data_IF_128380037844
#
_entry.id   IF_128380037844
#
_cell.length_a   1.000
_cell.length_b   1.000
_cell.length_c   1.000
_cell.angle_alpha   90.00
_cell.angle_beta   90.00
_cell.angle_gamma   90.00
#
_symmetry.space_group_name_H-M   'P 1'
#
loop_
_entity.id
_entity.type
_entity.pdbx_description
1 polymer ?
#
# COMPACT_ATOMS: atom_id res chain seq x y z
N UNK A 1 -5.24 -18.29 -8.08
CA UNK A 1 -3.39 -18.11 -7.39
C UNK A 1 -3.49 -16.89 -6.97
N UNK A 2 -3.58 -16.50 -5.69
CA UNK A 2 -3.20 -15.22 -5.45
C UNK A 2 -2.00 -14.60 -5.71
N UNK A 3 -1.83 -14.08 -6.74
CA UNK A 3 -0.96 -13.33 -6.87
C UNK A 3 -0.06 -12.39 -6.36
N UNK A 4 1.25 -12.58 -5.75
CA UNK A 4 2.08 -12.03 -5.56
C UNK A 4 1.97 -10.44 -4.61
N UNK A 5 1.07 -10.56 -4.12
CA UNK A 5 0.32 -9.48 -3.20
C UNK A 5 -0.06 -9.86 -1.83
N UNK A 6 0.36 -8.79 -0.99
CA UNK A 6 -0.44 -8.77 0.50
C UNK A 6 -1.28 -7.68 0.75
N UNK A 7 -2.57 -7.84 0.90
CA UNK A 7 -3.55 -6.42 1.48
C UNK A 7 -3.52 -6.93 2.58
N UNK A 8 -3.26 -5.36 3.34
CA UNK A 8 -3.24 -5.31 4.60
C UNK A 8 -4.47 -3.81 4.83
N UNK A 9 -5.40 -4.85 5.79
CA UNK A 9 -6.70 -4.02 5.72
C UNK A 9 -7.55 -4.48 7.04
N UNK A 10 -7.71 -3.38 7.97
CA UNK A 10 -7.72 -3.44 9.20
C UNK A 10 -9.31 -3.87 9.86
N UNK A 11 -10.06 -4.37 8.89
CA UNK A 11 -11.33 -4.60 8.97
C UNK A 11 -11.87 -5.73 9.24
N UNK A 12 -10.56 -6.66 10.42
CA UNK A 12 -11.07 -7.49 10.70
C UNK A 12 -10.34 -7.91 12.23
N UNK A 13 -9.83 -7.15 13.38
CA UNK A 13 -9.74 -7.85 14.64
C UNK A 13 -8.20 -8.11 14.76
N UNK A 14 -7.39 -8.49 13.39
CA UNK A 14 -6.15 -8.64 13.66
C UNK A 14 -4.98 -7.61 13.70
N UNK A 15 -3.58 -7.67 14.42
CA UNK A 15 -3.06 -6.22 14.72
C UNK A 15 -2.22 -6.05 12.81
N UNK A 16 -3.08 -5.79 12.02
CA UNK A 16 -2.40 -5.63 10.68
C UNK A 16 -1.75 -4.81 10.06
N UNK A 17 -0.81 -3.52 11.58
CA UNK A 17 -0.27 -2.85 11.56
C UNK A 17 0.92 -3.92 11.97
N UNK A 18 1.44 -4.42 12.73
CA UNK A 18 2.29 -5.46 13.21
C UNK A 18 2.57 -6.40 12.16
N UNK A 19 1.69 -6.56 11.29
CA UNK A 19 1.88 -8.02 10.25
C UNK A 19 2.42 -7.10 8.76
N UNK A 20 1.87 -5.77 8.72
CA UNK A 20 2.19 -5.01 7.45
C UNK A 20 4.01 -4.44 8.11
N UNK A 21 4.47 -4.36 9.29
CA UNK A 21 5.75 -3.71 9.80
C UNK A 21 6.25 -4.87 9.57
N UNK A 22 6.24 -6.24 9.89
CA UNK A 22 7.08 -7.34 9.69
C UNK A 22 7.23 -7.65 8.57
N UNK A 23 5.87 -7.27 7.29
CA UNK A 23 6.76 -7.67 5.93
C UNK A 23 7.61 -6.58 5.17
N UNK A 24 7.42 -4.89 5.76
CA UNK A 24 8.14 -4.03 5.10
C UNK A 24 9.65 -4.42 5.97
N UNK A 25 9.85 -4.60 7.03
CA UNK A 25 10.72 -5.45 7.81
C UNK A 25 11.66 -6.54 6.93
N UNK A 26 11.20 -7.50 6.54
CA UNK A 26 11.69 -8.56 5.81
C UNK A 26 11.61 -8.33 4.48
N UNK A 27 11.23 -7.52 3.68
CA UNK A 27 11.05 -7.47 2.48
C UNK A 27 11.46 -5.49 1.95
N UNK A 28 13.11 -5.16 2.04
CA UNK A 28 13.31 -4.37 2.00
C UNK A 28 13.70 -3.69 1.08
N UNK A 29 13.68 -4.76 -0.26
CA UNK A 29 13.55 -4.13 -1.68
C UNK A 29 12.12 -4.57 -2.25
N UNK A 30 10.91 -4.65 -1.40
CA UNK A 30 9.70 -4.74 -1.80
C UNK A 30 9.28 -3.40 -2.32
N UNK A 31 7.68 -3.41 -2.54
CA UNK A 31 7.12 -2.14 -2.74
C UNK A 31 5.61 -2.73 -2.36
N UNK A 32 5.17 -0.64 -2.40
CA UNK A 32 3.88 -0.47 -1.04
C UNK A 32 3.37 0.04 -2.09
N UNK A 33 1.99 -0.26 -2.04
CA UNK A 33 1.00 0.70 -2.68
C UNK A 33 -0.37 1.12 -1.75
N UNK A 34 -0.82 2.33 -1.56
CA UNK A 34 -1.89 2.78 -0.54
C UNK A 34 -2.87 3.58 -1.30
N UNK A 35 -3.84 2.94 -0.71
CA UNK A 35 -5.52 2.81 -1.65
C UNK A 35 -6.23 3.31 -0.58
N UNK A 36 -7.52 4.68 -0.91
CA UNK A 36 -7.84 4.98 -0.33
C UNK A 36 -8.96 4.08 0.27
N UNK A 37 -8.97 3.57 1.15
CA UNK A 37 -11.08 2.55 1.44
C UNK A 37 -11.98 2.96 1.10
N UNK A 38 -12.45 4.31 0.51
CA UNK A 38 -13.52 4.69 -0.30
C UNK A 38 -13.25 4.90 -1.47
N UNK A 39 -12.31 4.03 -2.24
CA UNK A 39 -12.48 4.04 -3.89
C UNK A 39 -12.91 4.21 -4.47
N UNK A 40 -14.26 3.47 -3.99
CA UNK A 40 -15.43 2.91 -4.86
C UNK A 40 -16.13 4.42 -5.19
N UNK A 41 -16.27 5.47 -4.24
CA UNK A 41 -16.75 6.62 -4.23
C UNK A 41 -16.36 7.90 -4.30
N UNK A 42 -15.03 7.41 -4.27
CA UNK A 42 -14.27 8.97 -4.95
C UNK A 42 -13.87 9.12 -6.25
N UNK A 43 -13.80 10.34 -6.92
CA UNK A 43 -13.56 11.02 -8.21
C UNK A 43 -12.26 9.47 -8.65
N UNK A 44 -12.41 9.18 -9.76
CA UNK A 44 -10.84 8.75 -10.41
C UNK A 44 -9.81 9.35 -10.56
N UNK A 45 -10.24 11.17 -10.66
CA UNK A 45 -8.98 12.11 -10.97
C UNK A 45 -8.29 12.10 -9.52
N UNK A 46 -8.94 11.87 -8.63
CA UNK A 46 -8.72 11.95 -7.43
C UNK A 46 -8.28 11.27 -6.71
N UNK A 47 -9.04 9.72 -6.81
CA UNK A 47 -7.86 8.91 -6.74
C UNK A 47 -6.57 8.30 -7.65
N UNK A 48 -6.57 8.54 -8.47
CA UNK A 48 -4.91 8.68 -9.46
C UNK A 48 -3.87 9.70 -9.15
N UNK A 49 -4.62 10.42 -8.50
CA UNK A 49 -3.49 11.30 -7.29
C UNK A 49 -2.77 10.88 -5.90
N UNK A 50 -4.02 10.19 -5.46
CA UNK A 50 -3.72 10.01 -3.93
C UNK A 50 -3.16 8.31 -4.06
N UNK A 51 -3.57 7.55 -5.20
CA UNK A 51 -3.07 6.43 -5.41
C UNK A 51 -1.60 6.26 -5.93
N UNK A 52 -0.54 5.95 -5.47
CA UNK A 52 1.00 5.03 -5.48
C UNK A 52 1.66 4.14 -4.83
N UNK A 53 2.49 4.06 -6.12
CA UNK A 53 3.27 2.91 -5.64
C UNK A 53 4.58 3.69 -5.24
N UNK A 54 5.18 3.00 -3.83
CA UNK A 54 6.68 3.00 -3.01
C UNK A 54 7.09 2.08 -3.10
N UNK A 55 8.42 2.23 -2.93
CA UNK A 55 9.79 1.69 -2.56
C UNK A 55 9.15 1.57 -0.99
N UNK A 56 9.47 0.55 -0.11
CA UNK A 56 9.94 -0.27 1.09
C UNK A 56 10.95 0.91 1.80
N UNK A 57 11.81 1.12 1.30
CA UNK A 57 12.74 2.68 1.96
C UNK A 57 12.22 3.78 1.46
N UNK A 58 11.23 3.93 0.97
CA UNK A 58 10.54 5.47 0.76
C UNK A 58 10.34 6.06 2.39
N UNK A 59 10.84 7.13 2.37
CA UNK A 59 10.84 8.13 3.82
C UNK A 59 9.39 8.23 4.07
N UNK A 60 8.57 7.93 3.22
CA UNK A 60 6.89 7.55 3.28
C UNK A 60 6.66 6.94 4.21
N UNK A 61 6.99 5.74 3.92
CA UNK A 61 6.75 4.60 4.31
C UNK A 61 7.92 3.81 5.14
N UNK A 62 9.43 3.92 5.12
CA UNK A 62 10.44 3.64 6.12
C UNK A 62 10.06 4.31 7.85
N UNK A 63 9.70 5.70 7.78
CA UNK A 63 9.02 5.98 8.97
C UNK A 63 8.17 5.27 9.59
N UNK A 64 7.30 4.26 8.86
CA UNK A 64 6.64 3.09 9.77
C UNK A 64 7.29 1.87 10.10
N UNK A 65 8.81 1.95 9.66
CA UNK A 65 9.26 0.75 10.27
C UNK A 65 10.14 1.13 11.46
N UNK A 66 10.38 2.12 11.83
CA UNK A 66 11.22 2.95 13.46
C UNK A 66 9.87 2.49 14.23
N UNK A 67 8.64 2.66 14.66
CA UNK A 67 7.90 3.72 15.48
C UNK A 67 6.79 2.70 16.13
N UNK A 68 6.40 2.28 17.50
CA UNK A 68 5.54 2.55 18.57
C UNK A 68 4.60 3.68 17.53
N UNK A 69 3.71 4.29 16.85
CA UNK A 69 2.52 4.70 17.43
C UNK A 69 1.71 4.14 17.87
N UNK A 70 0.76 4.92 18.35
CA UNK A 70 -0.51 4.36 19.03
C UNK A 70 -1.55 4.57 18.58
N UNK A 71 -1.51 5.11 17.37
CA UNK A 71 -2.69 5.39 16.56
C UNK A 71 -2.89 4.06 14.67
N UNK A 72 -3.52 3.57 14.71
CA UNK A 72 -2.88 2.21 13.65
C UNK A 72 -2.96 3.32 12.06
N UNK A 73 -2.33 2.13 11.58
CA UNK A 73 -1.79 3.11 10.19
C UNK A 73 -2.61 2.59 9.12
N UNK A 74 -2.85 1.24 9.64
CA UNK A 74 -4.06 0.56 8.31
C UNK A 74 -5.26 0.68 8.53
N UNK A 75 -5.68 1.62 9.72
CA UNK A 75 -7.02 1.93 10.55
C UNK A 75 -7.55 3.45 10.06
N UNK A 76 -6.55 4.41 8.95
CA UNK A 76 -6.67 5.62 9.02
C UNK A 76 -7.71 4.92 7.31
N UNK A 77 -7.84 6.28 6.58
CA UNK A 77 -8.36 6.60 5.32
C UNK A 77 -7.79 5.66 3.77
N UNK A 78 -6.86 4.30 4.13
CA UNK A 78 -5.99 3.88 3.19
C UNK A 78 -6.34 2.13 3.96
N UNK A 79 -6.27 1.40 2.79
CA UNK A 79 -5.31 0.43 3.11
C UNK A 79 -4.02 -0.19 2.19
N UNK A 80 -3.37 -0.88 2.70
CA UNK A 80 -2.11 -1.28 2.14
C UNK A 80 -2.30 -2.51 0.91
N UNK A 81 -1.61 -2.63 -0.14
CA UNK A 81 -0.84 -3.71 -0.31
C UNK A 81 0.42 -3.51 -0.76
N UNK A 82 0.81 -4.69 -0.94
CA UNK A 82 2.61 -5.00 -0.54
C UNK A 82 2.55 -6.05 -1.71
N UNK A 83 3.94 -5.88 -1.94
CA UNK A 83 4.36 -6.95 -3.26
C UNK A 83 5.74 -6.61 -3.38
N UNK A 84 7.13 -8.27 -3.08
CA UNK A 84 8.47 -8.30 -4.22
C UNK A 84 8.65 -7.98 -4.99
N UNK A 85 7.01 -8.02 -6.54
CA UNK A 85 7.10 -7.67 -7.44
C UNK A 85 6.08 -6.25 -8.11
N UNK A 86 7.09 -5.20 -8.80
CA UNK A 86 5.95 -4.22 -9.01
C UNK A 86 5.51 -4.29 -10.16
N UNK A 87 5.40 -5.67 -11.01
CA UNK A 87 3.97 -5.54 -11.56
C UNK A 87 3.54 -5.88 -11.53
N UNK A 88 3.03 -7.36 -10.57
CA UNK A 88 1.87 -7.55 -9.83
C UNK A 88 1.27 -6.66 -9.11
N UNK A 89 1.71 -5.53 -8.41
CA UNK A 89 1.39 -4.80 -7.34
C UNK A 89 1.13 -3.81 -8.43
N UNK A 90 1.04 -3.51 -9.77
CA UNK A 90 0.57 -2.18 -10.60
C UNK A 90 -0.67 -3.00 -11.42
N UNK A 91 -0.78 -4.10 -11.43
CA UNK A 91 -1.65 -5.13 -11.93
C UNK A 91 -2.96 -5.18 -11.02
N UNK A 92 -2.74 -5.68 -9.66
CA UNK A 92 -3.75 -5.76 -8.73
C UNK A 92 -4.43 -4.50 -8.06
N UNK A 93 -3.50 -3.01 -8.76
CA UNK A 93 -3.84 -1.76 -8.66
C UNK A 93 -4.73 -1.65 -9.43
N UNK A 94 -4.73 -1.98 -10.81
CA UNK A 94 -5.60 -1.32 -11.86
C UNK A 94 -6.43 -1.86 -11.81
N UNK A 95 -6.49 -3.43 -11.29
CA UNK A 95 -8.04 -4.08 -11.40
C UNK A 95 -8.77 -3.70 -9.83
N UNK A 96 -8.11 -3.19 -9.02
CA UNK A 96 -9.06 -2.62 -7.78
C UNK A 96 -9.35 -1.45 -8.26
N UNK A 97 -8.72 -0.16 -8.90
CA UNK A 97 -8.97 0.94 -8.68
C UNK A 97 -9.84 1.30 -10.51
N UNK A 98 -9.69 0.16 -11.29
CA UNK A 98 -10.56 0.86 -12.51
C UNK A 98 -9.71 1.61 -13.24
N UNK A 99 -8.24 2.55 -12.80
CA UNK A 99 -7.35 3.43 -13.24
C UNK A 99 -6.87 2.24 -14.59
N UNK A 100 -6.35 3.47 -15.51
CA UNK A 100 -5.57 2.93 -16.33
C UNK A 100 -4.51 3.16 -16.15
N UNK A 101 -3.85 3.87 -15.39
CA UNK A 101 -2.16 3.54 -14.57
C UNK A 101 -2.33 4.35 -13.59
N UNK A 102 -1.19 3.72 -12.68
CA UNK A 102 -1.17 3.83 -11.63
C UNK A 102 0.25 4.67 -11.21
N UNK A 103 0.65 5.76 -10.65
CA UNK A 103 1.44 6.84 -9.99
C UNK A 103 2.31 5.63 -9.40
N UNK A 104 3.71 6.30 -10.16
CA UNK A 104 5.18 5.76 -8.98
C UNK A 104 5.57 6.99 -7.87
N UNK A 105 5.78 6.81 -6.87
CA UNK A 105 6.62 7.80 -6.16
C UNK A 105 8.27 7.88 -6.44
N UNK A 106 8.66 8.85 -6.56
CA UNK A 106 9.82 9.85 -6.93
C UNK A 106 10.71 8.58 -6.33
N UNK A 107 10.76 7.96 -4.93
CA UNK A 107 11.57 7.08 -4.56
C UNK A 107 11.43 5.82 -5.53
N UNK A 108 10.97 6.15 -6.56
CA UNK A 108 11.40 4.57 -7.42
C UNK A 108 12.44 5.23 -8.80
N UNK A 109 12.73 6.09 -8.32
CA UNK A 109 13.42 7.24 -9.58
C UNK A 109 14.77 6.51 -9.83
#
# INVERSE_FOLDING_TARGET
>A
MDEGCIVFNETEGIDTDKHYIAWINANKNGYVLSIPKNYRTISKLFLSKTTRIHRVNCYLISKYSKFQQSSSFTGKKYFKICSTNQSDLTQKAIHITGLFMIEKCRCMN
#
